data_IF_381718951789
#
_entry.id   IF_381718951789
#
_cell.length_a   1.000
_cell.length_b   1.000
_cell.length_c   1.000
_cell.angle_alpha   90.00
_cell.angle_beta   90.00
_cell.angle_gamma   90.00
#
_symmetry.space_group_name_H-M   'P 1'
#
loop_
_entity.id
_entity.type
_entity.pdbx_description
1 polymer ?
#
# COMPACT_ATOMS: atom_id res chain seq x y z
N UNK A 1 12.88 25.27 -1.04
CA UNK A 1 13.07 23.75 -0.42
C UNK A 1 11.56 23.30 -0.80
N UNK A 2 10.12 23.91 -0.47
CA UNK A 2 9.01 23.57 -1.17
C UNK A 2 8.63 23.01 -2.67
N UNK A 3 9.47 23.12 -3.12
CA UNK A 3 9.32 22.80 -4.85
C UNK A 3 10.09 21.95 -4.92
N UNK A 4 11.16 21.22 -4.04
CA UNK A 4 11.58 19.96 -4.38
C UNK A 4 10.54 19.02 -3.69
N UNK A 5 9.89 19.22 -2.36
CA UNK A 5 8.76 18.50 -1.91
C UNK A 5 8.00 18.31 -2.91
N UNK A 6 7.57 19.79 -3.50
CA UNK A 6 6.10 19.40 -4.38
C UNK A 6 6.52 18.69 -5.86
N UNK A 7 7.50 18.71 -6.54
CA UNK A 7 7.75 18.29 -7.44
C UNK A 7 8.07 16.33 -7.17
N UNK A 8 8.61 16.30 -6.13
CA UNK A 8 8.81 14.89 -5.21
C UNK A 8 7.35 14.29 -5.27
N UNK A 9 6.82 15.42 -4.62
CA UNK A 9 4.98 14.56 -4.35
C UNK A 9 4.31 14.18 -5.67
N UNK A 10 4.88 15.23 -6.47
CA UNK A 10 4.08 15.01 -7.62
C UNK A 10 4.53 14.39 -8.51
N UNK A 11 5.76 13.70 -8.33
CA UNK A 11 6.15 12.41 -8.83
C UNK A 11 7.32 12.54 -10.38
N UNK A 12 8.13 13.87 -10.10
CA UNK A 12 8.80 13.71 -11.59
C UNK A 12 9.72 13.03 -11.18
N UNK A 13 10.18 12.18 -11.75
CA UNK A 13 11.68 11.09 -11.91
C UNK A 13 12.90 11.93 -11.25
N UNK A 14 13.74 12.81 -12.03
CA UNK A 14 14.23 13.35 -11.38
C UNK A 14 14.36 13.95 -9.98
N UNK A 15 13.77 13.88 -9.07
CA UNK A 15 13.09 14.15 -7.68
C UNK A 15 12.72 12.83 -6.73
N UNK A 16 12.32 11.65 -7.43
CA UNK A 16 12.37 10.49 -6.91
C UNK A 16 13.33 10.19 -6.20
N UNK A 17 13.25 9.27 -5.12
CA UNK A 17 14.26 8.40 -4.30
C UNK A 17 14.83 7.27 -5.13
N UNK A 18 15.60 7.14 -5.81
CA UNK A 18 16.08 5.63 -6.33
C UNK A 18 15.43 4.52 -6.06
N UNK A 19 15.18 4.17 -5.35
CA UNK A 19 13.60 2.99 -5.03
C UNK A 19 12.50 3.12 -5.67
N UNK A 20 12.05 4.33 -6.22
CA UNK A 20 10.71 4.75 -6.51
C UNK A 20 11.03 5.06 -8.10
N UNK A 21 12.62 5.32 -8.44
CA UNK A 21 12.39 5.75 -9.93
C UNK A 21 12.30 4.53 -11.21
N UNK A 22 12.03 4.66 -12.35
CA UNK A 22 11.73 4.22 -13.47
C UNK A 22 10.50 3.64 -13.67
N UNK A 23 9.93 2.36 -15.09
CA UNK A 23 9.01 2.82 -15.79
C UNK A 23 8.56 1.83 -14.83
N UNK A 24 9.11 0.49 -14.44
CA UNK A 24 8.79 -0.54 -13.76
C UNK A 24 7.90 -0.11 -12.40
N UNK A 25 9.06 0.67 -11.76
CA UNK A 25 8.23 1.15 -10.39
C UNK A 25 6.62 2.11 -10.75
N UNK A 26 7.25 2.92 -11.62
CA UNK A 26 5.60 3.82 -11.48
C UNK A 26 4.72 2.64 -12.05
N UNK A 27 4.74 1.60 -12.82
CA UNK A 27 3.81 0.75 -13.06
C UNK A 27 3.63 0.14 -11.56
N UNK A 28 4.03 -0.38 -10.82
CA UNK A 28 3.50 -1.31 -9.74
C UNK A 28 2.88 -0.31 -8.78
N UNK A 29 3.28 0.99 -8.69
CA UNK A 29 2.32 2.07 -8.06
C UNK A 29 1.46 2.53 -8.84
N UNK A 30 0.97 2.83 -9.78
CA UNK A 30 -0.51 2.74 -10.33
C UNK A 30 -1.26 1.86 -10.11
N UNK A 31 -0.58 0.33 -10.62
CA UNK A 31 -1.59 -0.95 -9.99
C UNK A 31 -2.30 -1.19 -8.39
N UNK A 32 -1.10 -0.30 -7.65
CA UNK A 32 -1.57 -0.50 -6.38
C UNK A 32 -2.32 0.89 -6.20
N UNK A 33 -2.21 1.71 -6.77
CA UNK A 33 -2.95 2.65 -6.90
C UNK A 33 -4.63 2.57 -7.15
N UNK A 34 -4.92 2.39 -8.28
CA UNK A 34 -5.65 2.10 -9.03
C UNK A 34 -6.46 1.17 -7.66
N UNK A 35 -6.26 0.56 -7.38
CA UNK A 35 -6.68 -1.12 -6.37
C UNK A 35 -7.25 -0.22 -4.77
N UNK A 36 -8.41 -0.90 -4.31
CA UNK A 36 -9.16 -0.35 -3.16
C UNK A 36 -8.17 -1.33 -2.41
N UNK A 37 -7.12 -1.10 -1.66
CA UNK A 37 -6.34 -1.71 -1.12
C UNK A 37 -7.33 -1.64 0.48
N UNK A 38 -7.01 -2.53 1.22
CA UNK A 38 -7.86 -2.75 2.64
C UNK A 38 -6.34 -2.48 3.91
N UNK A 39 -5.18 -2.85 3.60
CA UNK A 39 -3.86 -2.80 4.11
C UNK A 39 -3.74 -1.30 4.96
N UNK A 40 -4.28 -0.43 3.67
CA UNK A 40 -4.39 1.04 4.07
C UNK A 40 -5.26 1.62 5.21
N UNK A 41 -6.04 0.33 5.41
CA UNK A 41 -6.95 0.81 6.61
C UNK A 41 -6.70 0.29 7.98
N UNK A 42 -5.55 -0.09 8.07
CA UNK A 42 -4.96 -0.89 9.11
C UNK A 42 -4.64 0.56 10.57
N UNK A 43 -4.30 1.56 10.29
CA UNK A 43 -3.93 2.93 11.00
C UNK A 43 -5.42 3.22 11.96
N UNK A 44 -6.11 3.51 10.75
CA UNK A 44 -7.16 4.02 11.52
C UNK A 44 -8.19 2.86 12.11
N UNK A 45 -8.18 1.31 11.66
CA UNK A 45 -8.50 0.41 12.82
C UNK A 45 -8.30 0.65 13.97
N UNK A 46 -6.75 0.26 13.95
CA UNK A 46 -6.25 0.07 15.34
C UNK A 46 -6.18 1.37 15.86
N UNK A 47 -6.43 2.35 15.71
CA UNK A 47 -6.55 3.54 16.47
C UNK A 47 -7.83 3.69 16.90
N UNK A 48 -8.81 2.98 16.35
CA UNK A 48 -10.08 3.23 16.87
C UNK A 48 -10.91 1.72 17.64
N UNK A 49 -9.88 0.67 17.46
CA UNK A 49 -9.97 -0.21 18.62
C UNK A 49 -9.46 0.38 19.55
N UNK A 50 -8.25 0.98 19.70
CA UNK A 50 -7.56 1.42 20.89
C UNK A 50 -8.81 2.48 21.82
N UNK A 51 -9.32 3.06 20.80
CA UNK A 51 -10.15 4.14 21.61
C UNK A 51 -11.19 3.55 22.21
N UNK A 52 -11.70 2.34 21.64
CA UNK A 52 -12.73 1.50 22.06
C UNK A 52 -12.52 0.58 23.32
N UNK A 53 -11.42 0.54 23.47
CA UNK A 53 -10.48 -0.67 24.23
C UNK A 53 -10.39 0.21 25.68
N UNK A 54 -9.83 2.08 25.75
CA UNK A 54 -10.22 2.77 26.15
C UNK A 54 -11.63 3.14 27.02
N UNK A 55 -12.35 3.33 26.61
CA UNK A 55 -13.91 3.85 26.40
C UNK A 55 -14.28 2.68 27.09
N UNK A 56 -14.40 1.50 27.06
CA UNK A 56 -14.95 0.01 27.62
C UNK A 56 -13.95 -0.36 28.35
N UNK A 57 -13.93 -0.46 30.04
CA UNK A 57 -12.78 -1.47 29.93
C UNK A 57 -13.46 -2.29 30.72
N UNK A 58 -14.19 -2.88 29.80
CA UNK A 58 -14.79 -4.61 30.21
C UNK A 58 -13.94 -5.63 29.54
N UNK A 59 -13.48 -6.82 30.63
CA UNK A 59 -12.38 -7.92 30.00
C UNK A 59 -13.22 -8.59 29.31
N UNK A 60 -14.17 -8.43 29.04
CA UNK A 60 -14.85 -9.28 27.95
C UNK A 60 -15.09 -8.77 26.55
N UNK A 61 -14.79 -7.37 26.68
CA UNK A 61 -14.90 -6.21 24.96
C UNK A 61 -13.14 -6.53 25.01
N UNK A 62 -12.44 -6.11 25.89
CA UNK A 62 -11.33 -6.26 25.64
C UNK A 62 -10.50 -7.87 24.97
N UNK A 63 -11.06 -8.93 24.95
CA UNK A 63 -10.74 -10.33 24.48
C UNK A 63 -11.33 -10.34 23.36
N UNK A 64 -12.42 -9.30 23.10
CA UNK A 64 -13.57 -9.63 21.22
C UNK A 64 -12.26 -8.55 20.72
N UNK A 65 -12.09 -7.67 21.40
CA UNK A 65 -11.13 -7.17 20.42
C UNK A 65 -9.84 -7.32 19.91
N UNK A 66 -8.95 -8.28 20.89
CA UNK A 66 -8.13 -8.65 20.57
C UNK A 66 -7.91 -10.05 19.51
N UNK A 67 -9.28 -10.71 19.45
CA UNK A 67 -9.71 -11.63 18.24
C UNK A 67 -9.95 -10.74 17.12
N UNK A 68 -10.83 -9.94 17.17
CA UNK A 68 -10.83 -8.70 15.89
C UNK A 68 -9.57 -8.57 15.36
N UNK A 69 -8.93 -8.02 16.07
CA UNK A 69 -7.37 -7.44 15.77
C UNK A 69 -6.14 -8.38 15.05
N UNK A 70 -6.14 -9.85 15.72
CA UNK A 70 -5.82 -10.81 14.86
C UNK A 70 -6.44 -11.28 13.90
N UNK A 71 -7.94 -11.07 13.73
CA UNK A 71 -8.79 -11.24 12.31
C UNK A 71 -8.47 -10.26 11.11
N UNK A 72 -7.94 -9.12 11.84
CA UNK A 72 -7.33 -8.02 10.83
C UNK A 72 -5.88 -7.98 10.25
N UNK A 73 -5.49 -8.47 11.16
CA UNK A 73 -3.83 -9.05 11.18
C UNK A 73 -4.28 -9.75 9.88
N UNK A 74 -4.62 -11.27 9.55
CA UNK A 74 -4.94 -11.89 8.70
C UNK A 74 -5.31 -11.72 7.32
N UNK A 75 -6.21 -10.56 7.63
CA UNK A 75 -6.76 -10.07 6.56
C UNK A 75 -5.62 -9.23 5.63
N UNK A 76 -4.80 -8.72 6.11
CA UNK A 76 -4.34 -8.02 5.97
C UNK A 76 -2.97 -8.31 5.04
N UNK A 77 -2.36 -9.63 5.67
CA UNK A 77 -1.46 -10.68 5.57
C UNK A 77 -1.82 -10.91 3.71
N UNK A 78 -3.26 -11.66 4.20
CA UNK A 78 -4.21 -11.69 2.36
C UNK A 78 -3.99 -10.75 1.54
N UNK A 79 -3.95 -9.79 1.67
CA UNK A 79 -4.08 -8.83 0.90
C UNK A 79 -2.69 -8.10 0.54
N UNK A 80 -2.11 -8.20 1.28
CA UNK A 80 -0.61 -7.77 1.06
C UNK A 80 -0.10 -8.66 0.04
N UNK A 81 -0.58 -10.20 0.06
CA UNK A 81 0.53 -11.05 -1.05
C UNK A 81 -0.85 -11.18 -1.90
N UNK A 82 -1.98 -11.18 -2.45
CA UNK A 82 -2.69 -10.79 -3.03
C UNK A 82 -2.21 -9.26 -3.71
N UNK A 83 -1.74 -8.20 -3.26
CA UNK A 83 -1.27 -7.16 -3.92
C UNK A 83 0.06 -7.64 -5.13
N UNK A 84 0.95 -8.22 -3.97
CA UNK A 84 1.98 -8.78 -4.44
C UNK A 84 1.97 -9.93 -5.71
N UNK A 85 1.25 -10.71 -5.60
CA UNK A 85 1.15 -11.93 -6.70
C UNK A 85 0.54 -11.15 -8.00
N UNK A 86 -0.30 -9.89 -7.59
CA UNK A 86 -0.64 -9.26 -8.98
C UNK A 86 0.40 -8.41 -9.23
N UNK A 87 1.03 -7.52 -8.82
CA UNK A 87 1.98 -7.14 -9.06
C UNK A 87 2.82 -7.77 -9.99
N UNK A 88 3.43 -8.80 -9.60
CA UNK A 88 4.63 -9.32 -10.39
C UNK A 88 3.96 -10.09 -11.40
N UNK A 89 2.97 -10.42 -11.49
CA UNK A 89 2.27 -11.40 -12.94
C UNK A 89 1.91 -9.75 -13.85
N UNK A 90 1.61 -9.09 -14.04
CA UNK A 90 1.32 -7.72 -14.96
C UNK A 90 2.51 -7.08 -15.02
N UNK A 91 3.82 -6.97 -13.86
CA UNK A 91 4.97 -6.30 -14.38
C UNK A 91 5.48 -7.47 -15.12
N UNK A 92 5.32 -8.82 -15.54
CA UNK A 92 6.01 -9.91 -16.03
C UNK A 92 5.65 -9.81 -17.24
N UNK A 93 4.42 -9.47 -17.50
CA UNK A 93 3.92 -9.54 -18.82
C UNK A 93 3.88 -8.44 -19.61
N UNK A 94 4.35 -6.86 -19.29
CA UNK A 94 4.51 -5.89 -19.45
C UNK A 94 5.82 -5.94 -19.80
N UNK A 95 6.68 -5.92 -19.13
CA UNK A 95 7.84 -5.96 -18.95
C UNK A 95 9.09 -6.86 -18.53
N UNK A 96 9.17 -8.28 -19.89
CA UNK A 96 9.70 -9.01 -19.96
C UNK A 96 10.86 -9.24 -19.96
N UNK A 97 11.37 -8.39 -19.95
CA UNK A 97 12.79 -7.63 -19.72
C UNK A 97 13.45 -7.27 -18.50
N UNK A 98 12.62 -7.65 -17.90
CA UNK A 98 12.81 -7.19 -16.58
C UNK A 98 13.84 -7.92 -15.24
N UNK A 99 14.88 -7.63 -14.82
CA UNK A 99 15.83 -8.32 -13.84
C UNK A 99 15.23 -7.69 -12.46
N UNK A 100 14.47 -6.83 -12.11
CA UNK A 100 14.00 -6.87 -10.31
C UNK A 100 13.27 -8.49 -10.63
N UNK A 101 13.51 -8.82 -8.73
CA UNK A 101 12.96 -9.60 -8.24
C UNK A 101 11.76 -9.26 -7.61
N UNK A 102 10.82 -10.66 -8.46
CA UNK A 102 9.66 -10.33 -8.15
C UNK A 102 9.01 -10.08 -6.35
N UNK A 103 10.36 -10.55 -5.39
CA UNK A 103 9.90 -10.48 -4.49
C UNK A 103 10.19 -9.08 -3.86
N UNK A 104 11.17 -8.18 -4.15
CA UNK A 104 11.54 -7.15 -4.21
C UNK A 104 10.07 -6.34 -4.65
N UNK A 105 9.71 -6.62 -5.83
CA UNK A 105 8.17 -5.70 -6.53
C UNK A 105 7.48 -6.14 -5.22
N UNK A 106 7.06 -7.33 -5.01
CA UNK A 106 6.10 -7.61 -3.99
C UNK A 106 5.62 -6.71 -2.79
N UNK A 107 7.23 -6.83 -1.65
CA UNK A 107 7.16 -6.10 -1.13
C UNK A 107 6.69 -4.64 -0.79
N UNK A 108 7.39 -3.94 -1.81
CA UNK A 108 7.35 -2.98 -2.07
C UNK A 108 6.21 -2.54 -2.72
N UNK A 109 5.07 -2.89 -3.26
CA UNK A 109 4.03 -2.97 -3.94
C UNK A 109 2.75 -3.08 -2.29
N UNK A 110 3.16 -4.18 -1.98
CA UNK A 110 2.44 -4.03 0.12
C UNK A 110 2.85 -3.47 0.83
N UNK A 111 4.16 -2.64 0.76
CA UNK A 111 4.66 -1.13 1.56
C UNK A 111 3.71 -0.28 0.85
N UNK A 112 3.64 -0.27 -0.32
CA UNK A 112 2.42 1.18 -0.56
C UNK A 112 1.09 1.19 -0.34
N UNK A 113 0.62 0.06 -0.66
CA UNK A 113 -0.44 -0.19 -0.05
C UNK A 113 -0.93 -0.38 1.30
N UNK A 114 -0.11 -0.79 2.39
CA UNK A 114 -0.36 -0.47 3.23
C UNK A 114 -0.66 1.27 4.17
N UNK A 115 0.14 2.09 3.33
CA UNK A 115 -0.33 3.36 3.42
C UNK A 115 -1.52 4.06 3.13
N UNK A 116 -2.24 4.92 3.44
CA UNK A 116 -3.45 5.41 3.40
C UNK A 116 -3.42 6.07 1.76
N UNK A 117 -4.30 6.03 1.11
CA UNK A 117 -4.35 6.76 -0.17
C UNK A 117 -3.66 8.36 -0.37
N UNK A 118 -4.16 9.27 0.62
CA UNK A 118 -3.70 10.74 0.87
C UNK A 118 -2.55 10.48 1.07
N UNK A 119 -1.93 10.17 2.43
CA UNK A 119 -0.66 10.36 2.72
C UNK A 119 0.24 9.41 1.79
N UNK A 120 0.39 8.81 0.75
CA UNK A 120 1.15 8.06 -0.14
C UNK A 120 1.93 8.99 -0.53
N UNK A 121 3.19 8.82 -0.67
CA UNK A 121 3.92 9.53 -1.76
C UNK A 121 5.03 8.70 -2.90
N UNK A 122 4.96 9.04 -3.69
CA UNK A 122 4.27 10.23 -4.70
C UNK A 122 2.81 10.22 -4.48
N UNK A 123 2.24 10.72 -4.81
CA UNK A 123 0.60 11.18 -5.27
C UNK A 123 -0.15 10.31 -6.03
N UNK A 124 -0.88 9.52 -5.68
CA UNK A 124 -1.47 8.56 -6.62
C UNK A 124 -2.12 9.59 -8.14
N UNK A 125 -1.33 9.07 -9.18
CA UNK A 125 -1.51 9.69 -10.50
C UNK A 125 -3.08 9.45 -11.08
N UNK A 126 -3.44 8.05 -10.73
CA UNK A 126 -4.07 7.64 -11.06
C UNK A 126 -5.49 6.84 -9.75
N UNK A 127 -6.65 7.38 -10.44
CA UNK A 127 -7.85 6.87 -9.62
C UNK A 127 -8.30 5.19 -9.57
N UNK A 128 -9.20 5.17 -8.45
CA UNK A 128 -9.44 3.69 -8.20
C UNK A 128 -10.42 3.22 -9.18
N UNK A 129 -9.99 1.87 -9.69
CA UNK A 129 -10.83 1.28 -10.77
C UNK A 129 -10.28 1.53 -12.21
N UNK A 130 -9.08 2.67 -12.05
CA UNK A 130 -8.75 2.62 -13.91
C UNK A 130 -7.98 1.55 -13.71
N UNK A 131 -8.18 1.02 -15.46
CA UNK A 131 -7.35 0.29 -16.29
C UNK A 131 -5.84 0.89 -16.42
N UNK A 132 -5.19 0.09 -15.98
CA UNK A 132 -3.69 0.10 -16.13
C UNK A 132 -3.29 -0.87 -17.12
N UNK A 133 -2.80 -0.37 -18.08
CA UNK A 133 -2.23 -1.07 -19.27
C UNK A 133 -0.82 -1.04 -19.77
#
# INVERSE_FOLDING_TARGET
MADRREKMMAGEESYLLPRDKGPVRRYVRDIVDSRRNVLGLFMPAALAMIFFMLALPSLKFQQMLSYAMLILVVIMLIDGFIVGRKVNHMVDEKFPGNTESGWKLGLYAASRASQLRRMRAPRPVVNRGDKIS
#
